data_IF_119826793180
#
_entry.id   IF_119826793180
#
_cell.length_a   1.000
_cell.length_b   1.000
_cell.length_c   1.000
_cell.angle_alpha   90.00
_cell.angle_beta   90.00
_cell.angle_gamma   90.00
#
_symmetry.space_group_name_H-M   'P 1'
#
loop_
_entity.id
_entity.type
_entity.pdbx_description
1 polymer ?
#
# COMPACT_ATOMS: atom_id res chain seq x y z
N UNK A 1 -10.20 -17.54 10.73
CA UNK A 1 -11.29 -16.73 10.07
C UNK A 1 -10.60 -15.67 8.61
N UNK A 2 -10.94 -16.72 7.58
CA UNK A 2 -10.52 -16.04 6.34
C UNK A 2 -10.81 -14.44 6.36
N UNK A 3 -9.47 -13.80 6.60
CA UNK A 3 -9.59 -12.11 6.40
C UNK A 3 -9.67 -11.93 4.44
N UNK A 4 -11.78 -11.56 4.35
CA UNK A 4 -11.42 -11.35 3.11
C UNK A 4 -11.11 -9.71 3.22
N UNK A 5 -10.69 -8.98 2.49
CA UNK A 5 -10.46 -8.05 2.22
C UNK A 5 -11.79 -7.17 1.66
N UNK A 6 -11.88 -6.01 2.20
CA UNK A 6 -13.34 -5.62 2.32
C UNK A 6 -12.77 -3.94 1.58
N UNK A 7 -12.06 -3.69 1.46
CA UNK A 7 -11.70 -2.68 0.29
C UNK A 7 -11.24 -3.26 -0.84
N UNK A 8 -11.56 -2.92 -2.08
CA UNK A 8 -11.06 -3.00 -3.10
C UNK A 8 -9.56 -2.37 -3.41
N UNK A 9 -8.85 -3.35 -4.14
CA UNK A 9 -7.98 -2.60 -4.89
C UNK A 9 -7.84 -1.60 -5.23
N UNK A 10 -8.51 -1.28 -6.13
CA UNK A 10 -9.05 0.05 -6.82
C UNK A 10 -9.24 1.27 -5.84
N UNK A 11 -10.11 0.94 -4.60
CA UNK A 11 -10.16 2.02 -3.65
C UNK A 11 -8.80 2.11 -2.85
N UNK A 12 -8.12 1.18 -2.53
CA UNK A 12 -6.65 1.19 -1.80
C UNK A 12 -5.75 1.34 -2.78
N UNK A 13 -6.04 1.82 -3.90
CA UNK A 13 -5.11 2.72 -5.06
C UNK A 13 -5.39 3.74 -5.37
N UNK A 14 -6.71 4.41 -4.66
CA UNK A 14 -7.03 5.85 -4.85
C UNK A 14 -6.94 6.39 -3.71
N UNK A 15 -6.43 5.42 -2.74
CA UNK A 15 -5.86 5.83 -1.15
C UNK A 15 -4.96 6.38 -1.24
N UNK A 16 -4.04 5.56 -2.12
CA UNK A 16 -2.58 5.16 -1.72
C UNK A 16 -2.17 6.31 -2.74
N UNK A 17 -3.02 6.86 -3.82
CA UNK A 17 -2.34 7.99 -4.31
C UNK A 17 -2.54 9.58 -4.16
N UNK A 18 -4.00 9.48 -3.07
CA UNK A 18 -4.06 10.48 -2.59
C UNK A 18 -3.09 10.44 -1.15
N UNK A 19 -2.21 9.54 -0.49
CA UNK A 19 -1.45 9.76 0.60
C UNK A 19 -0.09 10.13 0.09
N UNK A 20 0.30 9.47 -1.50
CA UNK A 20 1.38 10.29 -1.82
C UNK A 20 0.99 9.99 -3.54
N UNK A 21 1.32 11.67 -4.26
CA UNK A 21 0.85 11.49 -5.87
C UNK A 21 1.67 11.51 -6.49
N UNK A 22 1.62 10.21 -7.47
CA UNK A 22 2.84 9.49 -8.35
C UNK A 22 2.26 8.48 -9.34
N UNK A 23 2.78 7.82 -10.06
CA UNK A 23 2.69 7.10 -10.88
C UNK A 23 3.08 5.44 -10.18
N UNK A 24 1.93 4.62 -9.79
CA UNK A 24 2.07 3.50 -8.94
C UNK A 24 2.85 2.80 -9.81
N UNK A 25 3.88 1.87 -9.60
CA UNK A 25 4.42 0.69 -10.46
C UNK A 25 4.43 -0.51 -10.17
N UNK A 26 3.77 -0.49 -9.00
CA UNK A 26 3.52 -2.09 -8.15
C UNK A 26 2.41 -2.15 -7.40
N UNK A 27 1.74 -3.15 -7.62
CA UNK A 27 0.94 -3.21 -6.02
C UNK A 27 0.42 -4.78 -6.09
N UNK A 28 0.22 -5.01 -4.65
CA UNK A 28 0.05 -6.26 -4.37
C UNK A 28 -0.43 -6.74 -2.84
N UNK A 29 -1.28 -7.14 -2.73
CA UNK A 29 -1.88 -8.18 -1.45
C UNK A 29 -0.95 -9.04 -0.65
N UNK A 30 -0.66 -8.66 0.29
CA UNK A 30 0.18 -8.86 1.09
C UNK A 30 -1.04 -9.73 2.70
N UNK A 31 -0.21 -10.41 3.30
CA UNK A 31 -0.57 -10.92 4.79
C UNK A 31 0.78 -10.31 5.63
N UNK A 32 0.47 -9.17 6.54
CA UNK A 32 1.50 -9.18 6.98
C UNK A 32 1.11 -8.50 8.71
N UNK A 33 1.86 -8.37 9.72
CA UNK A 33 1.29 -8.00 10.70
C UNK A 33 1.18 -6.72 10.70
N UNK A 34 0.39 -5.83 11.01
CA UNK A 34 -0.03 -4.48 10.92
C UNK A 34 -1.83 -4.77 10.65
N UNK A 35 -2.37 -3.32 10.85
CA UNK A 35 -3.64 -3.35 10.92
C UNK A 35 -4.60 -4.44 11.28
N UNK A 36 -5.23 -4.93 10.09
CA UNK A 36 -6.05 -5.97 9.91
C UNK A 36 -5.27 -7.69 10.04
N UNK A 37 -4.48 -7.54 9.76
CA UNK A 37 -3.18 -8.40 9.31
C UNK A 37 -3.36 -8.78 7.25
N UNK A 38 -4.11 -7.67 7.01
CA UNK A 38 -3.77 -7.56 5.44
C UNK A 38 -3.50 -6.32 4.64
N UNK A 39 -2.64 -5.93 3.71
CA UNK A 39 -2.31 -4.91 3.21
C UNK A 39 -2.53 -5.09 1.89
N UNK A 40 -2.59 -3.97 1.04
CA UNK A 40 -2.16 -3.62 -0.37
C UNK A 40 -0.70 -2.59 -0.37
N UNK A 41 0.27 -3.36 -0.46
CA UNK A 41 1.36 -2.54 -0.52
C UNK A 41 1.34 -1.58 -2.04
N UNK A 42 1.59 -0.53 -2.18
CA UNK A 42 2.08 0.24 -3.47
C UNK A 42 3.51 0.84 -3.80
N UNK A 43 3.79 0.67 -4.59
CA UNK A 43 5.35 1.25 -5.01
C UNK A 43 4.57 2.37 -5.72
N UNK A 44 5.18 4.04 -5.35
CA UNK A 44 4.46 5.20 -5.96
C UNK A 44 5.89 5.86 -6.48
N UNK A 45 6.39 5.56 -7.68
CA UNK A 45 7.49 6.41 -8.53
C UNK A 45 7.04 7.90 -8.50
N UNK A 46 7.68 8.93 -7.78
CA UNK A 46 7.62 10.51 -8.34
C UNK A 46 9.09 11.01 -8.24
N UNK A 47 9.24 10.96 -9.80
CA UNK A 47 10.68 11.28 -10.39
C UNK A 47 11.58 10.09 -10.52
N UNK A 48 12.73 10.32 -9.97
CA UNK A 48 13.70 9.59 -9.24
C UNK A 48 13.70 8.61 -8.10
N UNK A 49 12.28 8.73 -7.48
CA UNK A 49 12.57 8.58 -5.88
C UNK A 49 10.86 7.36 -5.89
N UNK A 50 10.97 6.23 -5.22
CA UNK A 50 10.21 5.07 -5.11
C UNK A 50 9.83 5.44 -3.56
N UNK A 51 8.33 5.78 -3.23
CA UNK A 51 7.83 5.18 -2.14
C UNK A 51 6.44 4.51 -2.25
N UNK A 52 7.13 3.78 -0.40
CA UNK A 52 5.76 2.47 -0.45
C UNK A 52 4.70 2.83 0.19
N UNK A 53 3.66 2.53 -0.35
CA UNK A 53 2.55 2.83 0.42
C UNK A 53 1.76 1.82 0.82
N UNK A 54 1.47 1.84 2.33
CA UNK A 54 0.60 0.63 2.93
C UNK A 54 -0.68 0.54 3.18
N UNK A 55 -1.52 0.33 3.12
CA UNK A 55 -3.35 0.68 3.21
C UNK A 55 -3.81 -0.72 3.56
N UNK A 56 -4.28 -0.36 4.79
CA UNK A 56 -5.16 -1.98 5.55
C UNK A 56 -6.39 -2.04 4.35
N UNK A 57 -6.24 -3.41 3.99
CA UNK A 57 -7.24 -3.81 2.88
C UNK A 57 -8.71 -4.30 4.06
N UNK A 58 -8.65 -4.32 4.93
CA UNK A 58 -10.33 -3.96 5.77
C UNK A 58 -11.12 -2.46 6.24
N UNK A 59 -10.10 -1.59 6.20
CA UNK A 59 -10.27 -0.51 7.09
C UNK A 59 -10.10 0.66 6.19
N UNK A 60 -8.86 0.44 5.35
CA UNK A 60 -8.99 1.76 4.44
C UNK A 60 -7.52 2.75 4.97
N UNK A 61 -7.23 2.52 6.22
CA UNK A 61 -6.48 3.08 7.01
C UNK A 61 -4.73 2.82 6.00
N UNK A 62 -4.15 3.94 5.88
CA UNK A 62 -2.69 3.96 5.60
C UNK A 62 -1.87 3.63 6.43
N UNK A 63 -0.91 2.28 6.74
CA UNK A 63 -0.46 1.47 7.53
C UNK A 63 1.37 2.31 7.63
N UNK A 64 1.55 2.64 6.04
CA UNK A 64 2.64 2.79 5.82
C UNK A 64 2.85 3.97 4.78
N UNK A 65 3.79 4.69 4.64
CA UNK A 65 3.97 5.96 3.84
C UNK A 65 5.68 6.25 3.39
N UNK A 66 6.72 5.90 3.25
CA UNK A 66 7.98 5.91 3.23
C UNK A 66 8.73 5.44 2.18
N UNK A 67 9.71 6.05 1.59
CA UNK A 67 10.86 6.18 0.65
C UNK A 67 11.32 4.76 0.59
N UNK A 68 11.29 4.19 -0.36
CA UNK A 68 11.47 2.69 -0.37
C UNK A 68 13.50 2.50 -0.11
N UNK A 69 13.70 2.16 0.43
CA UNK A 69 15.01 1.94 1.10
C UNK A 69 16.18 1.57 -0.02
N UNK A 70 17.54 1.79 -0.08
CA UNK A 70 18.15 0.94 -0.63
C UNK A 70 18.63 -0.60 -0.50
N UNK A 71 17.26 -1.61 0.98
CA UNK A 71 17.68 -2.70 0.35
C UNK A 71 15.67 -2.64 0.34
N UNK A 72 15.75 -3.06 -0.83
CA UNK A 72 14.38 -4.27 -0.55
C UNK A 72 14.51 -5.24 0.05
N UNK A 73 14.08 -5.73 1.21
CA UNK A 73 13.78 -7.04 2.00
C UNK A 73 13.78 -8.82 0.87
#
# INVERSE_FOLDING_TARGET
>A
MAHNAKVTMAEARTIALKAHPGKITDEELEKENGGSGLRYSFDIRQGKVTHEVGVDAQSGKVLENKEEGPNPD
#
